data_IF_162279908021
#
_entry.id   IF_162279908021
#
_cell.length_a   1.000
_cell.length_b   1.000
_cell.length_c   1.000
_cell.angle_alpha   90.00
_cell.angle_beta   90.00
_cell.angle_gamma   90.00
#
_symmetry.space_group_name_H-M   'P 1'
#
loop_
_entity.id
_entity.type
_entity.pdbx_description
1 polymer ?
#
# COMPACT_ATOMS: atom_id res chain seq x y z
N UNK A 1 3.12 1.60 -17.71
CA UNK A 1 2.23 3.10 -17.57
C UNK A 1 3.76 4.15 -16.88
N UNK A 2 3.97 5.10 -17.94
CA UNK A 2 4.82 5.67 -16.79
C UNK A 2 4.41 6.57 -15.70
N UNK A 3 5.39 6.20 -14.65
CA UNK A 3 5.42 7.07 -13.69
C UNK A 3 5.37 8.42 -13.57
N UNK A 4 4.69 9.31 -13.01
CA UNK A 4 4.59 10.72 -12.87
C UNK A 4 5.05 11.05 -11.43
N UNK A 5 5.37 12.00 -11.03
CA UNK A 5 5.68 12.78 -9.54
C UNK A 5 4.43 12.59 -9.04
N UNK A 6 4.34 12.57 -7.81
CA UNK A 6 2.92 12.71 -7.10
C UNK A 6 3.54 13.97 -6.00
N UNK A 7 2.20 14.90 -6.43
CA UNK A 7 1.90 16.39 -5.30
C UNK A 7 0.96 15.63 -3.93
N UNK A 8 1.63 14.91 -2.64
CA UNK A 8 0.81 14.50 -1.67
C UNK A 8 -0.47 15.44 -1.15
N UNK A 9 -1.66 15.21 -0.89
CA UNK A 9 -2.33 16.38 0.06
C UNK A 9 -1.62 16.47 1.13
N UNK A 10 -1.46 17.87 1.69
CA UNK A 10 -0.95 18.34 2.72
C UNK A 10 -0.86 17.40 4.17
N UNK A 11 -2.16 16.65 4.16
CA UNK A 11 -2.13 15.86 5.70
C UNK A 11 -0.97 14.55 5.40
N UNK A 12 -0.85 14.11 4.07
CA UNK A 12 0.25 13.13 4.07
C UNK A 12 1.58 13.65 3.88
N UNK A 13 1.39 14.60 3.22
CA UNK A 13 2.75 15.36 3.42
C UNK A 13 3.63 15.94 4.74
N UNK A 14 2.38 16.48 5.60
CA UNK A 14 3.18 16.37 7.18
C UNK A 14 3.75 15.37 7.44
N UNK A 15 2.70 14.25 7.25
CA UNK A 15 3.28 12.85 8.03
C UNK A 15 4.69 12.14 7.18
N UNK A 16 4.36 12.15 6.09
CA UNK A 16 5.98 11.52 5.52
C UNK A 16 7.06 12.65 5.50
N UNK A 17 6.90 13.67 5.70
CA UNK A 17 7.65 14.77 5.85
C UNK A 17 8.24 15.15 4.24
N UNK A 18 8.81 16.55 4.48
CA UNK A 18 9.34 16.72 2.80
C UNK A 18 10.31 16.34 1.99
N UNK A 19 11.47 15.57 2.24
CA UNK A 19 11.92 14.97 1.85
C UNK A 19 11.50 13.66 0.80
N UNK A 20 10.58 13.04 1.88
CA UNK A 20 10.10 11.68 1.25
C UNK A 20 8.85 12.23 0.45
N UNK A 21 8.02 13.05 0.37
CA UNK A 21 7.07 13.22 -0.29
C UNK A 21 7.46 13.88 -1.55
N UNK A 22 9.08 14.49 -1.82
CA UNK A 22 9.71 15.14 -3.01
C UNK A 22 9.71 14.28 -3.86
N UNK A 23 9.59 12.48 -3.30
CA UNK A 23 10.50 11.53 -4.00
C UNK A 23 9.56 10.68 -4.62
N UNK A 24 8.45 10.67 -4.15
CA UNK A 24 7.41 10.33 -4.57
C UNK A 24 6.79 9.94 -6.02
N UNK A 25 6.51 9.15 -6.97
CA UNK A 25 6.15 9.33 -8.65
C UNK A 25 5.56 7.55 -8.22
N UNK A 26 4.29 7.51 -9.42
CA UNK A 26 3.47 6.54 -9.14
C UNK A 26 2.96 6.58 -10.39
N UNK A 27 1.76 5.35 -10.71
CA UNK A 27 0.96 5.08 -11.95
C UNK A 27 -0.60 5.02 -11.44
N UNK A 28 -1.32 5.57 -12.28
CA UNK A 28 -3.00 5.22 -11.95
C UNK A 28 -3.83 6.17 -11.20
N UNK A 29 -3.97 5.99 -10.63
CA UNK A 29 -5.70 6.65 -9.86
C UNK A 29 -4.98 7.95 -8.69
N UNK A 30 -3.97 9.42 -8.79
CA UNK A 30 -3.67 10.09 -7.71
C UNK A 30 -4.53 10.58 -7.11
N UNK A 31 -6.21 10.84 -7.04
CA UNK A 31 -6.84 11.08 -6.38
C UNK A 31 -7.37 10.36 -5.44
N UNK A 32 -7.03 9.66 -5.09
CA UNK A 32 -7.09 7.95 -4.50
C UNK A 32 -6.00 8.66 -2.75
N UNK A 33 -5.48 9.36 -3.01
CA UNK A 33 -4.36 10.15 -2.13
C UNK A 33 -4.65 10.97 -1.29
N UNK A 34 -6.07 12.04 -1.74
CA UNK A 34 -7.14 12.47 -0.88
C UNK A 34 -7.97 12.13 0.08
N UNK A 35 -8.12 10.61 -0.39
CA UNK A 35 -8.54 10.35 0.72
C UNK A 35 -8.39 9.45 1.75
N UNK A 36 -9.44 9.48 2.96
CA UNK A 36 -8.64 8.71 4.42
C UNK A 36 -7.90 7.05 3.77
N UNK A 37 -6.81 7.07 4.13
CA UNK A 37 -6.27 5.86 3.83
C UNK A 37 -6.20 4.94 5.06
N UNK A 38 -6.71 3.69 4.38
CA UNK A 38 -6.50 2.28 5.62
C UNK A 38 -5.31 1.80 5.61
N UNK A 39 -3.93 1.81 6.00
CA UNK A 39 -2.66 1.32 5.84
C UNK A 39 -2.62 -0.37 6.62
N UNK A 40 -2.41 -1.25 5.99
CA UNK A 40 -2.65 -2.58 6.20
C UNK A 40 -0.93 -3.07 5.93
N UNK A 41 -0.71 -3.74 7.06
CA UNK A 41 0.48 -4.22 6.96
C UNK A 41 0.24 -5.31 7.68
N UNK A 42 1.05 -6.45 7.29
CA UNK A 42 1.58 -7.24 8.47
C UNK A 42 2.11 -8.33 8.13
N UNK A 43 2.60 -9.50 9.33
CA UNK A 43 4.06 -10.04 9.13
C UNK A 43 3.54 -11.45 8.40
N UNK A 44 4.95 -12.10 7.52
CA UNK A 44 4.91 -13.15 7.00
C UNK A 44 3.94 -14.34 7.22
N UNK A 45 4.16 -14.87 8.65
CA UNK A 45 3.94 -15.93 9.22
C UNK A 45 2.20 -15.88 9.81
N UNK A 46 1.63 -15.23 8.84
CA UNK A 46 -0.12 -15.08 9.80
C UNK A 46 -0.35 -16.19 10.08
N UNK A 47 -0.85 -16.46 10.92
CA UNK A 47 -1.73 -17.70 11.00
C UNK A 47 -3.14 -17.95 10.24
N UNK A 48 -3.26 -18.82 10.03
CA UNK A 48 -4.74 -18.86 8.73
C UNK A 48 -6.37 -18.35 10.04
N UNK A 49 -6.73 -18.45 10.50
CA UNK A 49 -7.78 -18.00 11.04
C UNK A 49 -7.59 -16.43 11.55
N UNK A 50 -6.60 -15.59 11.59
CA UNK A 50 -6.60 -14.18 11.16
C UNK A 50 -6.72 -13.92 9.92
N UNK A 51 -5.97 -14.06 9.03
CA UNK A 51 -6.45 -14.56 7.57
C UNK A 51 -7.84 -14.73 6.80
N UNK A 52 -8.79 -15.58 7.49
CA UNK A 52 -10.06 -15.65 7.55
C UNK A 52 -10.69 -14.06 7.96
N UNK A 53 -10.50 -14.04 9.27
CA UNK A 53 -11.10 -12.81 10.18
C UNK A 53 -10.73 -11.51 9.59
N UNK A 54 -9.60 -11.09 8.89
CA UNK A 54 -9.67 -9.71 8.09
C UNK A 54 -10.33 -10.15 6.64
N UNK A 55 -10.01 -11.27 5.88
CA UNK A 55 -11.26 -11.32 4.61
C UNK A 55 -12.63 -10.64 5.11
N UNK A 56 -12.96 -11.28 6.06
CA UNK A 56 -14.49 -11.04 6.23
C UNK A 56 -15.01 -9.65 6.86
N UNK A 57 -13.62 -8.80 7.28
CA UNK A 57 -14.14 -7.33 7.17
C UNK A 57 -13.77 -6.68 5.91
N UNK A 58 -13.37 -7.43 4.69
CA UNK A 58 -13.26 -6.30 3.47
C UNK A 58 -14.71 -5.89 2.99
N UNK A 59 -15.45 -6.71 3.05
CA UNK A 59 -16.77 -6.22 2.46
C UNK A 59 -17.13 -4.61 3.32
N UNK A 60 -17.06 -4.83 4.82
CA UNK A 60 -17.18 -3.59 5.22
C UNK A 60 -16.35 -2.52 4.66
N UNK A 61 -15.12 -2.72 4.79
CA UNK A 61 -14.18 -1.10 4.38
C UNK A 61 -14.58 -0.93 2.74
N UNK A 62 -14.68 -1.89 1.93
CA UNK A 62 -15.12 -1.53 0.51
C UNK A 62 -16.84 -0.71 0.48
N UNK A 63 -17.83 -1.04 1.51
CA UNK A 63 -18.81 -0.19 1.60
C UNK A 63 -18.49 1.04 2.51
N UNK A 64 -17.93 1.02 3.05
CA UNK A 64 -17.29 2.20 3.84
C UNK A 64 -16.58 3.06 3.00
N UNK A 65 -16.31 2.82 1.43
CA UNK A 65 -15.46 3.39 0.58
C UNK A 65 -14.31 3.71 1.14
N UNK A 66 -13.45 2.87 1.66
CA UNK A 66 -12.02 2.81 2.15
C UNK A 66 -11.44 2.83 0.92
N UNK A 67 -9.83 3.56 0.91
CA UNK A 67 -9.03 3.09 0.78
C UNK A 67 -7.73 2.54 1.34
N UNK A 68 -7.34 1.38 0.78
CA UNK A 68 -6.26 0.44 1.44
C UNK A 68 -5.20 0.70 0.84
N UNK A 69 -4.37 1.07 1.63
CA UNK A 69 -2.67 1.00 1.56
C UNK A 69 -2.02 0.44 1.99
N UNK A 70 -0.98 -0.56 0.69
CA UNK A 70 -0.23 -1.08 1.53
C UNK A 70 1.11 -1.72 0.43
N UNK A 71 1.85 -2.58 0.42
CA UNK A 71 2.64 -3.32 -0.32
C UNK A 71 2.44 -4.55 -0.67
N UNK A 72 1.35 -5.00 -0.51
CA UNK A 72 0.86 -6.72 -0.51
C UNK A 72 1.95 -7.28 -0.89
N UNK A 73 2.85 -7.45 0.00
CA UNK A 73 3.76 -8.81 0.13
C UNK A 73 3.73 -9.66 1.07
N UNK A 74 3.20 -10.13 2.00
CA UNK A 74 2.90 -10.87 2.87
C UNK A 74 1.20 -11.83 2.45
N UNK A 75 1.73 -12.98 3.05
CA UNK A 75 0.02 -13.54 2.32
C UNK A 75 -0.95 -13.60 2.18
N UNK A 76 -0.99 -12.95 3.73
CA UNK A 76 -2.13 -11.84 4.13
C UNK A 76 -2.48 -10.94 3.13
N UNK A 77 -1.52 -9.92 2.86
CA UNK A 77 -1.74 -8.65 2.40
C UNK A 77 -2.40 -9.11 1.19
N UNK A 78 -1.40 -10.38 0.11
CA UNK A 78 -1.97 -10.40 -1.52
C UNK A 78 -3.79 -10.87 -1.25
N UNK A 79 -3.98 -11.95 -0.30
CA UNK A 79 -5.21 -12.25 -0.21
C UNK A 79 -6.26 -10.80 -0.07
N UNK A 80 -5.81 -10.23 0.58
CA UNK A 80 -6.52 -8.50 0.91
C UNK A 80 -6.56 -8.25 -0.18
N UNK A 81 -5.21 -7.91 -0.90
CA UNK A 81 -5.58 -7.56 -2.64
C UNK A 81 -6.42 -7.97 -3.54
N UNK A 82 -6.38 -9.51 -3.02
CA UNK A 82 -6.94 -9.86 -4.45
C UNK A 82 -8.48 -9.54 -4.17
N UNK A 83 -9.10 -10.06 -2.56
CA UNK A 83 -10.33 -10.02 -2.36
C UNK A 83 -10.64 -8.58 -2.66
N UNK A 84 -10.42 -7.37 -2.53
CA UNK A 84 -10.59 -6.08 -2.69
C UNK A 84 -10.59 -5.85 -4.47
N UNK A 85 -9.52 -6.29 -4.88
CA UNK A 85 -9.98 -5.66 -6.44
C UNK A 85 -11.24 -6.39 -6.93
N UNK A 86 -11.28 -7.65 -6.68
CA UNK A 86 -12.66 -8.58 -7.30
C UNK A 86 -13.97 -7.98 -7.01
N UNK A 87 -13.51 -7.28 -5.67
CA UNK A 87 -15.25 -6.53 -5.04
C UNK A 87 -15.14 -5.48 -6.01
N UNK A 88 -14.16 -4.73 -6.47
CA UNK A 88 -14.57 -3.63 -7.26
C UNK A 88 -13.59 -2.37 -5.94
N UNK A 89 -12.77 -2.76 -4.76
CA UNK A 89 -12.89 -1.67 -4.07
C UNK A 89 -11.35 -0.97 -4.71
N UNK A 90 -11.05 0.16 -3.91
CA UNK A 90 -9.79 1.20 -3.73
C UNK A 90 -8.46 0.98 -3.47
N UNK A 91 -7.66 0.91 -3.83
CA UNK A 91 -5.76 0.53 -3.39
C UNK A 91 -4.72 1.51 -3.81
N UNK A 92 -4.24 1.47 -2.84
CA UNK A 92 -2.55 2.11 -3.31
C UNK A 92 -1.74 0.92 -2.68
N UNK A 93 -1.03 0.57 -3.69
CA UNK A 93 0.06 -0.28 -3.94
C UNK A 93 1.42 0.79 -3.85
N UNK A 94 2.03 0.31 -2.82
CA UNK A 94 3.98 0.88 -2.42
C UNK A 94 4.36 0.07 -2.91
N UNK A 95 5.17 0.52 -3.62
CA UNK A 95 6.73 -0.73 -4.24
C UNK A 95 7.70 -0.44 -3.16
N UNK A 96 8.80 -1.35 -2.95
CA UNK A 96 9.70 -1.75 -2.26
C UNK A 96 11.23 -1.38 -3.13
N UNK A 97 10.66 -1.01 -4.56
CA UNK A 97 11.50 -0.91 -5.20
C UNK A 97 11.24 0.33 -6.57
N UNK A 98 12.41 1.08 -7.48
CA UNK A 98 12.25 1.78 -8.25
C UNK A 98 11.41 1.24 -9.17
N UNK A 99 10.65 2.43 -10.33
CA UNK A 99 9.94 2.37 -10.70
C UNK A 99 9.80 3.33 -11.68
N UNK A 100 10.56 2.62 -13.33
CA UNK A 100 10.84 3.32 -14.51
C UNK A 100 9.80 3.83 -15.40
N UNK A 101 9.16 2.10 -15.44
CA UNK A 101 7.84 1.72 -16.08
C UNK A 101 7.27 0.97 -15.07
N UNK A 102 5.91 0.65 -15.06
CA UNK A 102 4.81 -0.17 -14.55
C UNK A 102 4.01 -0.87 -15.36
N UNK A 103 4.63 -2.37 -14.98
CA UNK A 103 3.65 -3.19 -15.75
C UNK A 103 2.58 -3.79 -15.34
N UNK A 104 1.15 -3.76 -14.95
CA UNK A 104 0.17 -4.03 -14.52
C UNK A 104 0.68 -5.42 -14.64
N UNK A 105 0.24 -6.19 -13.60
CA UNK A 105 -0.65 -7.73 -13.78
C UNK A 105 -1.70 -7.97 -14.44
N UNK A 106 -2.11 -8.94 -14.79
CA UNK A 106 -3.60 -9.25 -15.74
C UNK A 106 -4.81 -8.84 -14.58
N UNK A 107 -4.80 -8.78 -12.95
CA UNK A 107 -5.48 -8.41 -12.47
C UNK A 107 -5.61 -7.01 -11.87
N UNK A 108 -4.45 -6.49 -11.98
CA UNK A 108 -4.19 -5.25 -11.87
C UNK A 108 -4.82 -3.87 -13.40
N UNK A 109 -4.81 -4.69 -14.29
CA UNK A 109 -5.20 -3.62 -15.43
C UNK A 109 -6.58 -3.20 -15.44
N UNK A 110 -7.62 -3.76 -15.31
CA UNK A 110 -8.99 -2.94 -14.81
C UNK A 110 -8.87 -2.30 -13.66
N UNK A 111 -8.32 -2.52 -12.41
CA UNK A 111 -8.52 -1.46 -11.64
C UNK A 111 -8.14 0.07 -12.11
N UNK A 112 -6.86 -0.28 -13.00
CA UNK A 112 -5.91 0.68 -13.11
C UNK A 112 -6.63 1.75 -14.17
N UNK A 113 -7.34 0.91 -14.97
CA UNK A 113 -8.04 1.80 -16.06
C UNK A 113 -9.08 2.60 -15.46
N UNK A 114 -10.07 1.32 -14.41
CA UNK A 114 -11.11 2.19 -13.68
C UNK A 114 -11.10 2.73 -12.76
N UNK A 115 -9.66 3.76 -12.38
CA UNK A 115 -9.68 4.67 -11.32
C UNK A 115 -9.50 4.19 -10.24
N UNK A 116 -9.47 3.19 -9.72
CA UNK A 116 -9.70 2.37 -8.45
C UNK A 116 -8.30 2.44 -7.93
N UNK A 117 -7.21 1.86 -8.81
CA UNK A 117 -5.78 1.84 -8.03
C UNK A 117 -4.81 2.37 -8.44
N UNK A 118 -3.90 2.61 -7.52
CA UNK A 118 -2.56 3.66 -7.37
C UNK A 118 -1.21 2.83 -7.20
N UNK A 119 -0.65 2.60 -7.82
CA UNK A 119 0.77 2.32 -7.82
C UNK A 119 1.91 3.70 -7.53
N UNK A 120 2.54 3.60 -5.82
CA UNK A 120 3.52 4.35 -5.92
C UNK A 120 4.42 4.11 -5.10
N UNK A 121 6.17 4.40 -5.47
CA UNK A 121 7.44 4.37 -4.90
C UNK A 121 8.45 5.59 -4.38
N UNK A 122 8.73 5.56 -3.67
CA UNK A 122 9.85 6.85 -3.03
C UNK A 122 11.15 6.19 -3.41
N UNK A 123 11.25 4.73 -3.99
CA UNK A 123 12.63 4.23 -3.97
C UNK A 123 13.32 4.65 -5.09
N UNK A 124 14.66 5.49 -5.62
CA UNK A 124 14.91 5.56 -6.87
C UNK A 124 14.67 4.67 -7.66
N UNK A 125 14.67 4.96 -8.93
CA UNK A 125 14.75 4.27 -10.33
C UNK A 125 15.53 3.19 -10.53
N UNK A 126 16.88 3.54 -9.63
CA UNK A 126 17.86 2.30 -10.05
C UNK A 126 17.74 1.10 -8.93
N UNK A 127 17.03 1.64 -7.92
CA UNK A 127 16.88 0.22 -7.16
C UNK A 127 15.68 -0.21 -7.90
N UNK A 128 16.43 -1.52 -8.17
CA UNK A 128 15.53 -2.57 -9.07
C UNK A 128 14.83 -4.05 -8.38
N UNK A 129 15.87 -3.92 -7.31
CA UNK A 129 15.66 -5.47 -6.53
C UNK A 129 14.72 -5.02 -4.93
N UNK A 130 13.70 -5.14 -4.89
CA UNK A 130 13.19 -5.77 -2.87
C UNK A 130 14.58 -6.26 -2.19
N UNK A 131 14.44 -5.42 -1.06
CA UNK A 131 15.86 -5.82 -0.03
C UNK A 131 15.15 -5.62 1.51
N UNK A 132 15.61 -6.13 2.18
CA UNK A 132 15.04 -5.76 3.79
C UNK A 132 14.71 -3.96 3.86
N UNK A 133 15.90 -3.75 3.55
CA UNK A 133 15.92 -1.98 3.39
C UNK A 133 14.86 -1.26 3.25
N UNK A 134 14.73 -1.70 1.74
CA UNK A 134 13.83 -1.03 0.95
C UNK A 134 12.35 -1.65 1.43
N UNK A 135 11.96 -2.42 1.69
CA UNK A 135 10.88 -3.13 2.70
C UNK A 135 10.45 -2.53 3.53
N UNK A 136 11.49 -2.24 4.31
CA UNK A 136 11.38 -1.39 5.89
C UNK A 136 10.81 -0.16 5.31
N UNK A 137 11.63 0.99 4.54
CA UNK A 137 11.18 1.92 4.02
C UNK A 137 10.11 2.27 3.34
N UNK A 138 9.45 0.81 2.72
CA UNK A 138 7.91 1.32 1.83
C UNK A 138 7.56 0.92 3.19
N UNK A 139 7.18 0.09 4.37
CA UNK A 139 6.45 -0.15 5.42
C UNK A 139 6.57 1.14 6.25
N UNK A 140 7.14 2.21 6.37
CA UNK A 140 7.72 3.01 6.95
C UNK A 140 6.33 3.84 6.26
N UNK A 141 6.43 4.14 4.85
CA UNK A 141 5.81 4.74 4.18
C UNK A 141 4.39 4.63 3.75
N UNK A 142 3.92 3.45 3.82
CA UNK A 142 2.76 3.04 4.29
C UNK A 142 2.33 3.72 5.51
N UNK A 143 2.49 3.72 6.21
CA UNK A 143 2.30 3.84 8.04
C UNK A 143 2.44 5.64 7.56
N UNK A 144 2.89 6.29 7.46
CA UNK A 144 3.05 7.78 7.39
C UNK A 144 2.14 8.29 6.44
N UNK A 145 1.51 7.50 4.84
CA UNK A 145 0.68 8.30 4.32
C UNK A 145 -0.99 7.46 4.87
N UNK A 146 -0.98 6.45 5.86
CA UNK A 146 -2.08 6.22 6.62
C UNK A 146 -2.65 6.61 7.67
N UNK A 147 -4.29 7.33 7.28
CA UNK A 147 -4.83 8.04 8.44
C UNK A 147 -5.52 6.97 9.53
N UNK A 148 -5.33 5.41 9.32
CA UNK A 148 -6.19 4.82 9.86
C UNK A 148 -4.88 3.50 9.52
N UNK A 149 -4.22 2.78 10.84
CA UNK A 149 -3.56 1.41 10.73
C UNK A 149 -4.61 0.27 11.21
N UNK A 150 -4.30 -0.50 10.33
CA UNK A 150 -4.37 -2.23 10.89
C UNK A 150 -3.30 -2.77 10.26
N UNK A 151 -2.97 -3.52 11.65
CA UNK A 151 -1.77 -4.49 11.66
C UNK A 151 -2.45 -6.18 12.10
N UNK A 152 -3.41 -6.91 11.41
CA UNK A 152 -3.93 -7.64 11.85
C UNK A 152 -3.12 -9.01 12.54
N UNK A 153 -1.81 -9.39 12.06
CA UNK A 153 -1.13 -10.18 13.04
C UNK A 153 0.44 -9.68 12.26
N UNK A 154 1.21 -8.99 13.45
CA UNK A 154 2.72 -8.92 13.80
C UNK A 154 3.12 -9.90 14.47
N UNK A 155 4.27 -10.60 14.02
CA UNK A 155 4.92 -11.76 14.88
C UNK A 155 5.81 -10.40 15.87
N UNK A 156 6.25 -11.32 17.12
CA UNK A 156 6.83 -10.40 18.29
C UNK A 156 8.04 -9.52 17.88
N UNK A 157 9.02 -10.43 16.84
CA UNK A 157 10.18 -10.07 16.91
C UNK A 157 10.37 -9.04 15.30
N UNK A 158 9.31 -9.03 15.02
CA UNK A 158 9.09 -8.04 13.44
C UNK A 158 9.45 -6.32 13.98
N UNK A 159 10.06 -5.95 12.83
CA UNK A 159 10.85 -4.48 12.90
C UNK A 159 8.91 -3.55 13.13
N UNK A 160 7.98 -4.40 12.58
CA UNK A 160 7.01 -3.47 12.84
C UNK A 160 6.57 -3.20 14.03
N UNK A 161 6.94 -4.23 15.07
CA UNK A 161 6.17 -3.85 16.55
C UNK A 161 6.51 -2.61 17.01
N UNK A 162 8.17 -1.60 16.51
CA UNK A 162 8.52 -0.50 16.81
C UNK A 162 7.74 0.36 16.43
N UNK A 163 6.57 0.80 15.44
CA UNK A 163 6.03 1.21 14.99
C UNK A 163 4.56 1.15 15.05
N UNK A 164 3.99 0.41 15.50
CA UNK A 164 2.52 -0.08 15.40
C UNK A 164 2.50 0.63 17.38
N UNK A 165 3.48 1.41 18.20
CA UNK A 165 2.75 1.37 19.40
C UNK A 165 2.13 2.68 19.45
#
# INVERSE_FOLDING_TARGET
>A
MKPAPITLPPACAQRAGPELAARIVGAGEMALLAEPLLGLIASRACPGHILLETLDRIPEWIKAGRVIISGFHSPLEQQVLRSVLRRKGRIVKVLARGMTDYRPTAEEREPLAAGRMLVITACPPKIQRTTRETALARNRLVLALASEITAPYVTANSPLMLWLK
#
